data_IF_811297925700
#
_entry.id   IF_811297925700
#
_cell.length_a   1.000
_cell.length_b   1.000
_cell.length_c   1.000
_cell.angle_alpha   90.00
_cell.angle_beta   90.00
_cell.angle_gamma   90.00
#
_symmetry.space_group_name_H-M   'P 1'
#
loop_
_entity.id
_entity.type
_entity.pdbx_description
1 polymer ?
#
# COMPACT_ATOMS: atom_id res chain seq x y z
N UNK A 1 -40.47 32.11 -32.25
CA UNK A 1 -40.64 30.80 -31.10
C UNK A 1 -40.15 29.68 -31.07
N UNK A 2 -38.82 29.57 -30.88
CA UNK A 2 -38.64 28.66 -30.94
C UNK A 2 -38.45 27.68 -30.09
N UNK A 3 -39.21 26.85 -30.08
CA UNK A 3 -39.48 26.00 -28.42
C UNK A 3 -38.50 24.75 -28.19
N UNK A 4 -37.52 25.15 -27.55
CA UNK A 4 -36.13 23.97 -27.33
C UNK A 4 -37.11 23.17 -26.64
N UNK A 5 -37.57 21.84 -26.99
CA UNK A 5 -37.76 20.89 -26.52
C UNK A 5 -36.29 19.84 -25.89
N UNK A 6 -36.67 20.23 -24.45
CA UNK A 6 -35.21 19.45 -23.94
C UNK A 6 -35.39 18.22 -23.35
N UNK A 7 -34.50 17.46 -24.87
CA UNK A 7 -34.91 16.05 -25.12
C UNK A 7 -34.26 15.36 -23.40
N UNK A 8 -34.85 13.93 -23.16
CA UNK A 8 -34.50 13.38 -21.72
C UNK A 8 -32.98 12.83 -21.73
N UNK A 9 -32.91 12.51 -23.61
CA UNK A 9 -31.95 11.80 -24.49
C UNK A 9 -30.36 12.75 -24.09
N UNK A 10 -30.75 14.08 -24.32
CA UNK A 10 -29.52 14.75 -24.00
C UNK A 10 -29.07 15.67 -22.73
N UNK A 11 -29.94 15.03 -21.80
CA UNK A 11 -29.70 15.18 -20.55
C UNK A 11 -29.31 13.50 -19.88
N UNK A 12 -29.54 12.89 -20.54
CA UNK A 12 -28.70 11.50 -20.07
C UNK A 12 -27.58 11.67 -21.02
N UNK A 13 -26.99 12.04 -21.76
CA UNK A 13 -25.84 12.36 -22.29
C UNK A 13 -24.86 13.51 -21.56
N UNK A 14 -25.16 14.93 -21.03
CA UNK A 14 -24.79 15.56 -20.10
C UNK A 14 -24.17 14.58 -19.23
N UNK A 15 -24.80 13.85 -18.99
CA UNK A 15 -24.86 13.40 -17.15
C UNK A 15 -23.93 11.80 -17.33
N UNK A 16 -23.98 11.31 -18.53
CA UNK A 16 -22.76 10.54 -18.88
C UNK A 16 -21.54 11.17 -19.44
N UNK A 17 -22.03 12.46 -20.01
CA UNK A 17 -20.38 12.80 -20.65
C UNK A 17 -19.75 13.34 -19.04
N UNK A 18 -20.52 14.00 -17.70
CA UNK A 18 -20.30 14.77 -16.99
C UNK A 18 -19.34 13.38 -15.99
N UNK A 19 -20.33 12.40 -15.78
CA UNK A 19 -19.84 10.90 -14.79
C UNK A 19 -18.56 10.24 -15.30
N UNK A 20 -18.35 10.65 -16.69
CA UNK A 20 -17.16 9.84 -17.59
C UNK A 20 -15.62 11.01 -17.37
N UNK A 21 -16.26 12.18 -17.50
CA UNK A 21 -15.03 13.36 -16.76
C UNK A 21 -14.65 12.93 -15.26
N UNK A 22 -15.69 12.79 -14.68
CA UNK A 22 -15.44 12.91 -13.10
C UNK A 22 -14.76 11.56 -13.05
N UNK A 23 -14.83 10.28 -13.56
CA UNK A 23 -14.10 9.00 -13.51
C UNK A 23 -12.57 9.30 -14.11
N UNK A 24 -12.58 9.85 -14.91
CA UNK A 24 -11.09 10.00 -15.34
C UNK A 24 -10.15 10.68 -14.60
N UNK A 25 -11.17 12.31 -13.68
CA UNK A 25 -10.17 12.93 -13.13
C UNK A 25 -9.60 12.08 -11.65
N UNK A 26 -10.46 11.23 -11.27
CA UNK A 26 -10.55 10.03 -10.01
C UNK A 26 -9.59 9.45 -10.39
N UNK A 27 -9.38 8.48 -11.46
CA UNK A 27 -8.51 7.80 -11.55
C UNK A 27 -7.10 8.31 -11.94
N UNK A 28 -7.45 9.90 -12.46
CA UNK A 28 -5.44 10.74 -12.14
C UNK A 28 -5.21 11.00 -11.02
N UNK A 29 -6.08 11.14 -9.97
CA UNK A 29 -5.98 11.40 -8.90
C UNK A 29 -5.30 10.21 -7.98
N UNK A 30 -5.98 9.15 -8.19
CA UNK A 30 -5.40 7.89 -7.55
C UNK A 30 -4.15 7.40 -8.63
N UNK A 31 -3.80 7.14 -9.40
CA UNK A 31 -2.62 7.12 -10.47
C UNK A 31 -1.51 8.40 -9.38
N UNK A 32 -1.56 9.25 -8.96
CA UNK A 32 -0.43 10.37 -8.29
C UNK A 32 -0.43 10.38 -6.97
N UNK A 33 -1.92 9.51 -5.90
CA UNK A 33 -1.62 9.48 -4.74
C UNK A 33 -0.95 8.42 -4.84
N UNK A 34 -1.39 7.04 -5.57
CA UNK A 34 -0.31 6.13 -5.58
C UNK A 34 1.02 6.09 -5.85
N UNK A 35 1.77 6.91 -6.83
CA UNK A 35 3.01 7.62 -7.20
C UNK A 35 3.84 7.83 -5.85
N UNK A 36 2.61 8.84 -5.07
CA UNK A 36 3.49 9.41 -3.73
C UNK A 36 3.48 8.59 -2.41
N UNK A 37 2.99 7.36 -2.42
CA UNK A 37 3.60 6.56 -1.52
C UNK A 37 4.76 6.17 -1.65
N UNK A 38 5.51 6.63 -0.07
CA UNK A 38 6.51 6.68 0.50
C UNK A 38 6.67 5.89 1.66
N UNK A 39 7.78 5.39 1.91
CA UNK A 39 8.57 4.01 0.82
C UNK A 39 7.60 3.55 0.02
N UNK A 40 8.17 3.15 -1.02
CA UNK A 40 7.79 2.36 -2.20
C UNK A 40 8.15 0.96 -1.70
N UNK A 41 7.30 0.12 -2.34
CA UNK A 41 7.53 -1.56 -1.42
C UNK A 41 9.07 -2.02 -2.55
N UNK A 42 9.74 -2.28 -2.39
CA UNK A 42 10.95 -3.30 -3.36
C UNK A 42 11.32 -4.11 -3.20
N UNK A 43 11.75 -4.82 -3.86
CA UNK A 43 11.83 -6.10 -3.98
C UNK A 43 12.48 -7.17 -2.83
N UNK A 44 13.19 -6.84 -2.48
CA UNK A 44 14.31 -6.96 -1.03
C UNK A 44 13.24 -7.19 0.21
N UNK A 45 11.87 -6.21 0.26
CA UNK A 45 10.81 -6.68 1.29
C UNK A 45 11.52 -5.37 2.17
N UNK A 46 12.35 -4.66 2.90
CA UNK A 46 12.91 -4.07 3.69
C UNK A 46 11.79 -3.17 4.09
N UNK A 47 11.36 -2.17 2.83
CA UNK A 47 10.09 -1.38 2.81
C UNK A 47 8.91 -1.90 3.19
N UNK A 48 8.59 -3.28 3.86
CA UNK A 48 7.58 -3.57 3.74
C UNK A 48 6.46 -2.99 4.60
N UNK A 49 7.14 -2.55 6.04
CA UNK A 49 6.46 -2.14 7.27
C UNK A 49 6.19 -0.70 7.21
N UNK A 50 6.95 -0.06 6.76
CA UNK A 50 6.88 1.52 6.36
C UNK A 50 5.71 1.62 5.05
N UNK A 51 6.17 0.88 4.01
CA UNK A 51 5.14 1.09 3.13
C UNK A 51 3.67 0.31 3.47
N UNK A 52 3.24 -0.57 3.39
CA UNK A 52 1.53 -0.88 4.51
C UNK A 52 1.37 0.36 5.77
N UNK A 53 2.10 0.58 6.42
CA UNK A 53 1.75 1.99 7.16
C UNK A 53 1.42 3.35 5.90
N UNK A 54 2.14 3.28 4.87
CA UNK A 54 1.97 4.92 4.72
C UNK A 54 0.47 4.37 3.59
N UNK A 55 0.25 3.33 3.18
CA UNK A 55 -0.62 2.73 2.13
C UNK A 55 -1.94 2.39 2.89
N UNK A 56 -1.89 2.10 4.45
CA UNK A 56 -3.16 2.16 5.05
C UNK A 56 -3.57 3.75 5.80
N UNK A 57 -2.34 4.47 6.04
CA UNK A 57 -3.19 6.11 6.04
C UNK A 57 -3.06 6.93 5.25
N UNK A 58 -3.10 6.53 3.90
CA UNK A 58 -3.74 7.13 2.26
C UNK A 58 -5.14 6.69 2.45
N UNK A 59 -5.29 5.79 2.47
CA UNK A 59 -6.62 4.52 2.27
C UNK A 59 -7.89 5.12 3.58
N UNK A 60 -7.08 5.64 4.44
CA UNK A 60 -8.01 6.26 6.05
C UNK A 60 -8.22 7.40 5.28
N UNK A 61 -7.37 8.18 4.74
CA UNK A 61 -7.38 9.56 4.64
C UNK A 61 -8.61 9.80 3.21
N UNK A 62 -8.31 9.03 2.30
CA UNK A 62 -9.31 9.24 0.96
C UNK A 62 -10.50 7.81 1.21
N UNK A 63 -10.40 7.64 1.88
CA UNK A 63 -11.71 6.83 1.58
C UNK A 63 -12.80 6.61 3.56
N UNK A 64 -11.91 6.95 4.16
CA UNK A 64 -12.73 7.39 5.27
C UNK A 64 -12.73 5.92 5.87
N UNK A 65 -11.80 4.81 5.46
CA UNK A 65 -11.86 3.36 5.74
C UNK A 65 -10.82 3.26 6.99
N UNK A 66 -10.70 2.96 7.94
CA UNK A 66 -9.84 2.67 9.29
C UNK A 66 -9.39 0.99 9.08
N UNK A 67 -7.96 0.76 8.80
CA UNK A 67 -8.20 -0.69 8.98
C UNK A 67 -8.66 -2.03 8.05
N UNK A 68 -8.40 -1.18 7.01
CA UNK A 68 -8.76 -1.58 5.77
C UNK A 68 -8.46 -2.92 5.21
N UNK A 69 -6.85 -3.13 5.68
CA UNK A 69 -6.17 -4.56 5.61
C UNK A 69 -6.90 -5.58 7.22
N UNK A 70 -7.51 -4.95 7.79
CA UNK A 70 -7.59 -6.09 9.08
C UNK A 70 -8.21 -7.40 8.64
N UNK A 71 -8.52 -8.47 9.37
CA UNK A 71 -8.93 -9.07 9.50
C UNK A 71 -10.52 -9.69 9.39
N UNK A 72 -11.03 -9.17 9.93
CA UNK A 72 -12.86 -9.27 10.06
C UNK A 72 -13.24 -7.80 9.64
N UNK A 73 -12.51 -7.08 8.19
CA UNK A 73 -13.18 -5.91 7.51
C UNK A 73 -13.49 -6.96 6.15
N UNK A 74 -14.31 -6.63 5.78
CA UNK A 74 -15.43 -6.94 4.83
C UNK A 74 -15.37 -5.94 4.12
N UNK A 75 -14.69 -5.47 2.89
CA UNK A 75 -15.15 -4.60 1.95
C UNK A 75 -15.88 -4.80 0.41
N UNK A 76 -17.39 -4.75 0.09
CA UNK A 76 -17.92 -4.89 -0.96
C UNK A 76 -18.10 -3.75 -1.57
N UNK A 77 -17.58 -2.24 -1.45
CA UNK A 77 -17.21 -1.52 -2.20
C UNK A 77 -16.39 -1.84 -3.63
N UNK A 78 -17.14 -2.14 -4.33
CA UNK A 78 -15.90 -2.52 -6.03
C UNK A 78 -15.32 -1.51 -6.22
N UNK A 79 -15.34 -0.39 -6.51
CA UNK A 79 -15.11 0.78 -6.60
C UNK A 79 -13.84 1.30 -5.99
N UNK A 80 -14.24 1.12 -4.45
CA UNK A 80 -13.00 1.45 -3.76
C UNK A 80 -11.56 0.51 -3.66
N UNK A 81 -12.39 -0.75 -3.88
CA UNK A 81 -11.59 -1.92 -3.64
C UNK A 81 -10.67 -2.23 -5.02
N UNK A 82 -11.26 -1.50 -6.53
CA UNK A 82 -10.32 -1.26 -7.70
C UNK A 82 -9.57 -0.01 -7.33
N UNK A 83 -9.70 0.63 -6.52
CA UNK A 83 -8.64 2.41 -6.62
C UNK A 83 -7.89 1.77 -5.49
N UNK A 84 -7.91 0.97 -4.53
CA UNK A 84 -7.21 0.39 -3.59
C UNK A 84 -6.08 -0.36 -4.51
N UNK A 85 -6.66 -1.66 -5.15
CA UNK A 85 -5.85 -2.34 -6.30
C UNK A 85 -4.47 -1.60 -6.66
N UNK A 86 -5.17 -0.46 -7.33
CA UNK A 86 -4.52 0.72 -8.06
C UNK A 86 -3.18 1.81 -7.59
N UNK A 87 -3.70 1.87 -6.38
CA UNK A 87 -2.47 2.64 -5.26
C UNK A 87 -1.55 1.25 -4.55
N UNK A 88 -1.69 0.01 -4.65
CA UNK A 88 -0.99 -1.18 -4.54
C UNK A 88 -0.02 -1.44 -5.58
N UNK A 89 -0.47 -1.08 -6.99
CA UNK A 89 0.40 -1.25 -7.87
C UNK A 89 1.15 -0.43 -8.69
N UNK A 90 0.52 0.80 -8.00
CA UNK A 90 1.62 1.85 -8.47
C UNK A 90 2.37 2.53 -7.64
N UNK A 91 2.47 1.80 -6.17
CA UNK A 91 3.40 2.12 -5.22
C UNK A 91 4.83 0.80 -4.83
N UNK A 92 4.19 -0.01 -5.89
CA UNK A 92 5.49 -1.22 -5.84
C UNK A 92 6.42 -1.01 -6.78
N UNK A 93 7.74 -1.49 -6.64
CA UNK A 93 8.41 -2.49 -7.65
C UNK A 93 7.77 -2.84 -9.15
N UNK A 94 8.01 -2.73 -9.92
CA UNK A 94 7.53 -3.60 -11.37
C UNK A 94 7.74 -5.17 -11.12
N UNK A 95 9.23 -5.49 -10.79
CA UNK A 95 9.09 -7.14 -10.23
C UNK A 95 8.36 -7.47 -9.50
N UNK A 96 7.82 -7.07 -8.84
CA UNK A 96 6.57 -7.28 -7.50
C UNK A 96 5.34 -7.62 -8.33
N UNK A 97 5.12 -6.60 -9.38
CA UNK A 97 3.49 -6.67 -10.04
C UNK A 97 3.09 -7.97 -10.55
N UNK A 98 4.06 -9.12 -11.20
CA UNK A 98 3.81 -10.64 -11.49
C UNK A 98 3.20 -10.92 -10.27
N UNK A 99 3.82 -11.22 -9.27
CA UNK A 99 3.28 -11.52 -7.82
C UNK A 99 1.66 -10.82 -7.63
N UNK A 100 0.81 -10.40 -7.89
CA UNK A 100 -0.31 -9.61 -8.13
C UNK A 100 -1.02 -9.35 -9.37
N UNK A 101 -0.79 -10.14 -9.76
CA UNK A 101 -1.57 -9.78 -11.01
C UNK A 101 -2.67 -10.84 -11.01
N UNK A 102 -2.97 -11.59 -10.97
CA UNK A 102 -3.82 -12.78 -11.00
C UNK A 102 -5.30 -12.27 -9.74
N UNK A 103 -4.75 -11.13 -9.03
CA UNK A 103 -5.57 -11.18 -7.87
C UNK A 103 -6.34 -10.01 -7.89
N UNK A 104 -8.33 -9.84 -8.66
CA UNK A 104 -8.72 -9.30 -8.53
C UNK A 104 -9.14 -8.35 -7.59
N UNK A 105 -8.59 -8.38 -6.26
CA UNK A 105 -8.87 -7.32 -4.76
C UNK A 105 -7.84 -7.18 -4.59
N UNK A 106 -7.79 -5.72 -4.06
CA UNK A 106 -6.98 -4.99 -3.23
C UNK A 106 -6.14 -5.82 -1.78
N UNK A 107 -7.23 -6.01 -1.41
CA UNK A 107 -7.29 -6.84 -0.23
C UNK A 107 -6.03 -7.85 -0.32
N UNK A 108 -6.50 -9.11 -1.62
CA UNK A 108 -6.09 -10.25 -1.82
C UNK A 108 -4.38 -10.32 -2.36
N UNK A 109 -4.04 -8.86 -3.13
CA UNK A 109 -3.05 -8.24 -3.89
C UNK A 109 -2.04 -7.94 -2.62
N UNK A 110 -3.08 -7.23 -1.75
CA UNK A 110 -2.34 -7.16 0.01
C UNK A 110 -1.74 -8.26 0.56
N UNK A 111 -2.61 -9.22 0.81
CA UNK A 111 -2.35 -10.88 1.69
C UNK A 111 -1.07 -11.21 0.79
N UNK A 112 -1.11 -11.57 -0.60
CA UNK A 112 -0.21 -12.33 -1.34
C UNK A 112 1.45 -11.25 -0.71
N UNK A 113 1.36 -10.04 -1.15
CA UNK A 113 2.77 -9.35 -0.70
C UNK A 113 2.95 -9.72 1.09
N UNK A 114 1.63 -9.59 1.36
CA UNK A 114 2.30 -9.87 2.96
C UNK A 114 3.30 -11.47 3.05
N UNK A 115 2.70 -12.26 2.82
CA UNK A 115 2.60 -13.79 2.98
C UNK A 115 4.37 -13.83 2.20
N UNK A 116 4.28 -13.05 0.82
CA UNK A 116 6.33 -13.35 0.06
C UNK A 116 6.75 -12.55 1.17
N UNK A 117 7.21 -11.14 1.99
CA UNK A 117 7.68 -10.63 2.95
C UNK A 117 7.80 -11.08 4.63
N UNK A 118 6.67 -11.77 4.82
CA UNK A 118 6.66 -12.31 6.11
C UNK A 118 7.98 -13.08 6.92
N UNK A 119 8.33 -13.97 5.92
CA UNK A 119 9.33 -14.87 6.18
C UNK A 119 10.84 -13.79 5.97
N UNK A 120 10.39 -12.87 5.27
CA UNK A 120 11.75 -12.29 4.89
C UNK A 120 12.08 -11.23 6.22
N UNK A 121 10.96 -10.49 6.84
CA UNK A 121 11.41 -9.63 7.67
C UNK A 121 11.61 -9.81 8.81
N UNK A 122 10.72 -11.76 9.15
CA UNK A 122 11.32 -12.43 10.48
C UNK A 122 12.70 -12.57 10.37
N UNK A 123 13.04 -13.11 9.16
CA UNK A 123 15.03 -13.59 9.47
C UNK A 123 15.68 -12.35 9.74
N UNK A 124 15.16 -10.98 9.30
CA UNK A 124 16.04 -9.70 9.15
C UNK A 124 15.96 -9.32 10.37
N UNK A 125 14.97 -9.09 11.48
CA UNK A 125 14.52 -8.92 12.24
C UNK A 125 15.25 -9.64 13.67
N UNK A 126 15.73 -11.08 13.04
CA UNK A 126 16.52 -12.15 14.16
C UNK A 126 17.44 -11.89 13.75
N UNK A 127 18.08 -11.20 12.83
CA UNK A 127 19.32 -11.05 12.79
C UNK A 127 20.02 -9.40 13.20
N UNK A 128 18.99 -8.85 12.89
CA UNK A 128 19.20 -7.66 14.02
C UNK A 128 19.48 -7.95 15.14
N UNK A 129 18.57 -8.65 16.05
CA UNK A 129 18.65 -9.15 17.32
C UNK A 129 20.08 -9.79 17.62
N UNK A 130 20.42 -10.58 16.91
CA UNK A 130 21.89 -11.34 17.09
C UNK A 130 23.12 -10.37 16.82
N UNK A 131 22.87 -9.43 16.10
CA UNK A 131 23.88 -8.18 15.80
C UNK A 131 23.92 -7.69 16.94
N UNK A 132 22.93 -7.14 17.68
CA UNK A 132 22.33 -6.56 19.05
C UNK A 132 23.35 -6.93 19.83
N UNK A 133 23.23 -8.59 20.50
CA UNK A 133 23.42 -9.22 21.39
C UNK A 133 25.00 -9.74 21.15
N UNK A 134 25.70 -9.64 19.95
CA UNK A 134 26.96 -9.93 19.54
C UNK A 134 27.47 -8.69 19.97
N UNK A 135 27.12 -7.84 19.66
CA UNK A 135 27.72 -6.20 19.78
C UNK A 135 27.46 -5.74 21.39
N UNK A 136 26.74 -6.77 22.04
CA UNK A 136 26.50 -5.76 23.54
C UNK A 136 27.54 -6.57 24.60
N UNK A 137 27.57 -8.40 24.06
CA UNK A 137 28.64 -9.21 24.47
C UNK A 137 29.95 -9.02 24.37
N UNK A 138 30.23 -8.04 22.69
CA UNK A 138 31.63 -7.47 22.79
C UNK A 138 32.10 -6.64 23.93
N UNK A 139 31.32 -5.84 23.84
CA UNK A 139 30.80 -4.54 24.72
C UNK A 139 31.48 -4.95 25.83
N UNK A 140 30.83 -5.89 26.59
CA UNK A 140 31.23 -6.28 27.87
C UNK A 140 32.26 -7.01 28.32
N UNK A 141 32.50 -8.20 27.19
CA UNK A 141 34.02 -8.28 27.11
C UNK A 141 35.22 -7.59 27.43
N UNK A 142 34.98 -6.12 26.59
CA UNK A 142 36.23 -5.00 26.62
C UNK A 142 36.15 -4.25 27.80
N UNK A 143 35.13 -4.30 28.47
CA UNK A 143 34.49 -3.58 29.87
C UNK A 143 35.48 -4.21 30.95
N UNK A 144 35.24 -5.68 30.36
CA UNK A 144 35.89 -6.64 31.67
C UNK A 144 37.64 -6.83 31.84
N UNK A 145 37.73 -6.76 30.44
CA UNK A 145 39.24 -6.59 29.99
C UNK A 145 40.05 -5.44 30.49
N UNK A 146 39.65 -4.51 30.21
CA UNK A 146 39.82 -2.89 31.21
C UNK A 146 39.64 -3.22 32.60
N UNK A 147 38.84 -3.60 33.28
CA UNK A 147 38.99 -3.78 34.67
C UNK A 147 39.94 -4.59 35.05
N UNK A 148 40.21 -5.59 35.04
CA UNK A 148 41.37 -6.50 35.49
C UNK A 148 43.05 -6.41 34.85
N UNK A 149 43.01 -4.91 33.62
CA UNK A 149 44.11 -4.40 33.84
C UNK A 149 44.40 -3.41 34.71
N UNK A 150 44.27 -2.78 35.71
CA UNK A 150 44.18 -1.90 37.20
C UNK A 150 44.92 -2.82 38.32
#
# INVERSE_FOLDING_TARGET
MLDRKFDIDDLRAALSVNNSGAVLKRQVEIDRLGKGITPRLTSDGLTFHRWSRSLNRLIERTHQVTDYFGMDAKDTNRERNAEIRSLIEKSIDASLKSSIEDEDKARQSFACLHRQFEKLLWSHVMNLFDDIVNATEASENLAEAYTVTK
#
